data_IF_751789321356
#
_entry.id   IF_751789321356
#
_cell.length_a   1.000
_cell.length_b   1.000
_cell.length_c   1.000
_cell.angle_alpha   90.00
_cell.angle_beta   90.00
_cell.angle_gamma   90.00
#
_symmetry.space_group_name_H-M   'P 1'
#
loop_
_entity.id
_entity.type
_entity.pdbx_description
1 polymer ?
#
# COMPACT_ATOMS: atom_id res chain seq x y z
N UNK A 1 7.77 -5.97 8.96
CA UNK A 1 8.53 -7.06 8.66
C UNK A 1 10.26 -6.27 7.77
N UNK A 2 10.96 -6.48 7.93
CA UNK A 2 12.23 -6.22 7.10
C UNK A 2 12.88 -6.87 6.14
N UNK A 3 13.69 -6.41 5.00
CA UNK A 3 14.13 -7.03 4.09
C UNK A 3 12.89 -7.53 2.93
N UNK A 4 11.55 -6.52 2.95
CA UNK A 4 10.61 -7.12 2.08
C UNK A 4 10.08 -5.96 1.21
N UNK A 5 11.14 -5.01 0.50
CA UNK A 5 11.45 -3.88 -0.10
C UNK A 5 11.16 -4.29 -1.68
N UNK A 6 11.15 -5.82 -2.32
CA UNK A 6 11.62 -6.44 -3.38
C UNK A 6 10.58 -7.17 -4.12
N UNK A 7 9.64 -7.41 -4.94
CA UNK A 7 8.74 -8.05 -5.18
C UNK A 7 7.02 -8.26 -4.78
N UNK A 8 7.43 -8.01 -3.05
CA UNK A 8 6.23 -8.59 -2.65
C UNK A 8 4.93 -6.91 -3.05
N UNK A 9 5.14 -6.05 -3.42
CA UNK A 9 4.30 -5.16 -3.74
C UNK A 9 3.67 -5.71 -5.20
N UNK A 10 4.52 -5.78 -6.34
CA UNK A 10 4.38 -6.42 -7.44
C UNK A 10 3.38 -7.66 -7.44
N UNK A 11 3.86 -8.55 -6.43
CA UNK A 11 2.76 -9.90 -6.84
C UNK A 11 1.97 -10.19 -5.95
N UNK A 12 1.79 -9.12 -4.83
CA UNK A 12 0.61 -9.37 -3.62
C UNK A 12 0.66 -8.46 -3.09
N UNK A 13 0.76 -6.98 -4.06
CA UNK A 13 0.79 -5.76 -3.14
C UNK A 13 -0.72 -5.07 -3.75
N UNK A 14 -0.44 -3.63 -3.92
CA UNK A 14 -1.94 -2.84 -4.47
C UNK A 14 -2.28 -3.01 -5.35
N UNK A 15 -3.75 -3.15 -5.93
CA UNK A 15 -4.52 -4.22 -7.09
C UNK A 15 -4.60 -5.49 -7.22
N UNK A 16 -3.98 -6.20 -6.40
CA UNK A 16 -4.01 -7.69 -6.50
C UNK A 16 -5.56 -8.01 -5.35
N UNK A 17 -5.71 -9.22 -5.28
CA UNK A 17 -6.71 -9.89 -4.56
C UNK A 17 -5.74 -10.48 -3.05
N UNK A 18 -6.10 -9.50 -2.21
CA UNK A 18 -5.54 -10.41 -0.56
C UNK A 18 -6.43 -11.59 -0.34
N UNK A 19 -6.26 -12.15 0.56
CA UNK A 19 -6.41 -13.53 1.00
C UNK A 19 -7.63 -13.00 2.08
N UNK A 20 -8.76 -13.31 2.12
CA UNK A 20 -9.42 -12.94 2.63
C UNK A 20 -9.83 -11.51 2.95
N UNK A 21 -9.94 -11.00 1.89
CA UNK A 21 -10.21 -9.15 1.58
C UNK A 21 -9.54 -8.21 2.14
N UNK A 22 -8.54 -8.68 2.98
CA UNK A 22 -8.03 -7.80 3.66
C UNK A 22 -7.04 -6.29 2.70
N UNK A 23 -7.55 -5.46 3.33
CA UNK A 23 -7.58 -4.04 2.75
C UNK A 23 -5.85 -3.63 2.64
N UNK A 24 -5.00 -3.56 1.47
CA UNK A 24 -3.81 -3.26 1.79
C UNK A 24 -3.56 -2.09 2.61
N UNK A 25 -2.23 -2.01 3.19
CA UNK A 25 -2.28 -0.40 4.16
C UNK A 25 -1.91 0.45 3.23
N UNK A 26 -1.70 1.29 3.90
CA UNK A 26 -0.97 2.82 3.72
C UNK A 26 0.42 2.76 3.43
N UNK A 27 0.99 2.95 2.35
CA UNK A 27 2.85 3.41 2.17
C UNK A 27 2.97 4.87 2.08
N UNK A 28 3.97 5.12 3.43
CA UNK A 28 4.92 6.27 3.67
C UNK A 28 6.23 6.49 3.31
N UNK A 29 6.56 7.06 2.48
CA UNK A 29 8.05 7.33 2.56
C UNK A 29 8.61 8.21 3.67
N UNK A 30 9.58 7.47 4.48
CA UNK A 30 10.44 8.56 5.71
C UNK A 30 11.72 9.02 4.60
N UNK A 31 11.92 10.25 4.85
CA UNK A 31 12.98 10.71 3.93
C UNK A 31 13.85 11.65 5.53
N UNK A 32 14.75 11.75 5.44
CA UNK A 32 15.97 12.51 6.54
C UNK A 32 16.54 13.90 6.00
N UNK A 33 16.11 15.02 5.84
CA UNK A 33 16.65 16.38 5.32
C UNK A 33 18.12 16.34 5.68
N UNK A 34 18.68 17.18 5.14
CA UNK A 34 20.28 17.29 5.11
C UNK A 34 20.35 18.02 6.77
N UNK A 35 19.79 18.73 7.51
CA UNK A 35 19.51 19.03 9.00
C UNK A 35 19.05 17.74 9.92
N UNK A 36 18.80 16.83 9.28
CA UNK A 36 18.52 15.51 10.20
C UNK A 36 17.40 15.72 10.83
N UNK A 37 16.34 16.37 10.32
CA UNK A 37 14.91 16.21 10.44
C UNK A 37 14.25 15.03 9.84
N UNK A 38 12.81 14.57 10.22
CA UNK A 38 12.39 13.72 9.48
C UNK A 38 11.15 13.71 8.98
N UNK A 39 11.03 13.76 8.01
CA UNK A 39 10.04 14.18 6.81
C UNK A 39 9.53 12.54 6.23
N UNK A 40 8.45 13.00 6.79
CA UNK A 40 7.18 11.92 6.09
C UNK A 40 6.12 12.24 5.05
N UNK A 41 5.96 11.19 4.28
CA UNK A 41 4.96 11.67 2.56
C UNK A 41 4.56 10.52 2.80
N UNK A 42 3.09 10.56 2.52
CA UNK A 42 2.14 9.59 2.24
C UNK A 42 2.36 9.31 0.44
N UNK A 43 2.22 7.88 0.07
CA UNK A 43 2.92 7.66 -1.34
C UNK A 43 1.79 6.98 -1.74
N UNK A 44 1.27 6.00 -0.92
CA UNK A 44 -0.44 5.46 -1.30
C UNK A 44 -1.22 5.05 0.23
N UNK A 45 -2.09 5.92 -0.39
CA UNK A 45 -3.56 5.82 0.95
C UNK A 45 -3.79 4.07 0.86
N UNK A 46 -4.38 3.99 2.13
CA UNK A 46 -5.02 2.65 2.45
C UNK A 46 -6.16 2.61 1.15
N UNK A 47 -6.12 1.17 1.36
CA UNK A 47 -6.80 0.34 0.12
C UNK A 47 -8.42 0.73 0.72
N UNK A 48 -9.15 1.11 0.28
CA UNK A 48 -10.73 0.98 0.56
C UNK A 48 -11.32 -0.26 0.01
N UNK A 49 -12.02 -0.84 0.66
CA UNK A 49 -12.95 -2.24 0.80
C UNK A 49 -14.43 -1.64 -0.86
N UNK A 50 -14.11 -0.55 -1.41
CA UNK A 50 -14.82 -0.33 -2.27
C UNK A 50 -14.49 -0.38 -3.21
N UNK A 51 -12.84 -0.26 -3.27
CA UNK A 51 -11.93 -0.47 -4.61
C UNK A 51 -11.66 -1.85 -4.51
N UNK A 52 -11.38 -2.83 -3.64
CA UNK A 52 -11.03 -4.23 -3.60
C UNK A 52 -12.89 -5.19 -4.16
N UNK A 53 -13.66 -4.71 -3.91
CA UNK A 53 -15.19 -5.12 -4.60
C UNK A 53 -15.13 -4.41 -6.01
N UNK A 54 -14.40 -3.38 -6.88
CA UNK A 54 -13.92 -3.40 -8.19
C UNK A 54 -13.53 -4.14 -9.09
N UNK A 55 -12.14 -4.69 -7.96
CA UNK A 55 -11.11 -5.75 -8.49
C UNK A 55 -12.23 -6.84 -8.57
N UNK A 56 -13.16 -7.33 -8.08
CA UNK A 56 -14.01 -8.56 -8.23
C UNK A 56 -15.16 -8.48 -9.28
N UNK A 57 -15.82 -7.42 -9.53
CA UNK A 57 -16.10 -6.91 -10.42
C UNK A 57 -17.91 -6.52 -9.89
N UNK A 58 -17.72 -6.11 -9.18
CA UNK A 58 -19.08 -5.84 -8.73
C UNK A 58 -18.92 -3.90 -8.51
N UNK A 59 -19.67 -4.16 -9.60
CA UNK A 59 -20.31 -2.85 -10.22
C UNK A 59 -20.98 -1.81 -8.70
N UNK A 60 -20.95 -0.49 -9.01
CA UNK A 60 -21.42 -0.02 -7.35
C UNK A 60 -23.08 0.73 -7.99
#
# INVERSE_FOLDING_TARGET
FFNTGAYQESIGGFGGLQHCLIPHPKHIIIDKNKKGEITTKIFKDQQKSEELLSILGYEK
#
